data_IF_778558084381
#
_entry.id   IF_778558084381
#
_cell.length_a   1.000
_cell.length_b   1.000
_cell.length_c   1.000
_cell.angle_alpha   90.00
_cell.angle_beta   90.00
_cell.angle_gamma   90.00
#
_symmetry.space_group_name_H-M   'P 1'
#
loop_
_entity.id
_entity.type
_entity.pdbx_description
1 polymer ?
#
# COMPACT_ATOMS: atom_id res chain seq x y z
N UNK A 1 -29.64 18.10 14.25
CA UNK A 1 -29.08 18.70 13.17
C UNK A 1 -29.68 18.41 11.89
N UNK A 2 -29.30 19.15 11.01
CA UNK A 2 -29.50 18.33 9.71
C UNK A 2 -29.23 17.14 9.25
N UNK A 3 -29.98 16.50 8.48
CA UNK A 3 -29.50 14.78 7.88
C UNK A 3 -29.00 15.52 6.67
N UNK A 4 -27.71 15.12 6.36
CA UNK A 4 -26.55 15.43 5.56
C UNK A 4 -26.51 13.70 4.70
N UNK A 5 -27.10 12.69 4.96
CA UNK A 5 -27.10 11.44 4.90
C UNK A 5 -27.75 11.58 3.70
N UNK A 6 -28.88 11.95 3.78
CA UNK A 6 -30.35 11.69 2.37
C UNK A 6 -29.63 12.98 1.56
N UNK A 7 -28.50 13.98 1.39
CA UNK A 7 -28.18 14.96 0.42
C UNK A 7 -26.69 14.33 0.03
N UNK A 8 -26.22 13.22 0.42
CA UNK A 8 -25.16 12.63 -0.94
C UNK A 8 -25.39 12.01 -1.55
N UNK A 9 -24.60 11.54 -2.10
CA UNK A 9 -25.03 10.94 -3.75
C UNK A 9 -24.74 9.69 -3.54
N UNK A 10 -25.06 8.68 -3.74
CA UNK A 10 -24.85 7.24 -3.27
C UNK A 10 -23.46 6.75 -3.39
N UNK A 11 -22.62 6.53 -2.54
CA UNK A 11 -21.26 6.00 -2.40
C UNK A 11 -21.13 5.14 -3.97
N UNK A 12 -20.47 5.35 -4.48
CA UNK A 12 -19.85 4.83 -5.79
C UNK A 12 -18.55 3.70 -5.79
N UNK A 13 -18.76 3.06 -4.94
CA UNK A 13 -17.24 2.37 -4.56
C UNK A 13 -16.58 1.48 -5.59
N UNK A 14 -16.11 2.01 -6.72
CA UNK A 14 -15.55 1.85 -7.75
C UNK A 14 -14.20 1.54 -8.21
N UNK A 15 -13.13 1.34 -9.33
CA UNK A 15 -12.12 1.17 -9.25
C UNK A 15 -11.44 2.72 -9.15
N UNK A 16 -11.79 3.79 -8.90
CA UNK A 16 -11.46 5.12 -8.29
C UNK A 16 -11.01 5.19 -6.83
N UNK A 17 -11.42 4.46 -6.06
CA UNK A 17 -11.08 3.81 -4.34
C UNK A 17 -9.56 3.32 -4.68
N UNK A 18 -8.98 2.61 -5.46
CA UNK A 18 -7.75 2.53 -5.49
C UNK A 18 -6.96 3.60 -5.67
N UNK A 19 -5.83 3.72 -4.84
CA UNK A 19 -4.63 5.09 -4.72
C UNK A 19 -3.56 4.65 -4.21
N UNK A 20 -3.11 3.49 -4.09
CA UNK A 20 -1.77 3.39 -4.29
C UNK A 20 -0.99 2.51 -5.20
N UNK A 21 -2.02 1.29 -5.32
CA UNK A 21 -1.39 0.46 -6.47
C UNK A 21 -1.32 0.53 -8.35
N UNK A 22 -1.93 1.62 -8.77
CA UNK A 22 -2.05 1.72 -9.61
C UNK A 22 -0.80 2.64 -9.96
N UNK A 23 0.17 3.22 -9.03
CA UNK A 23 1.10 3.82 -8.73
C UNK A 23 2.67 3.05 -8.31
N UNK A 24 2.52 1.76 -8.14
CA UNK A 24 3.51 0.77 -7.31
C UNK A 24 4.89 1.39 -7.80
N UNK A 25 4.98 0.98 -9.13
CA UNK A 25 6.14 1.53 -10.03
C UNK A 25 6.64 2.72 -9.55
N UNK A 26 6.39 3.84 -9.27
CA UNK A 26 7.05 4.75 -9.09
C UNK A 26 7.31 5.08 -7.46
N UNK A 27 6.37 4.67 -6.47
CA UNK A 27 6.95 4.67 -5.21
C UNK A 27 7.85 3.79 -4.60
N UNK A 28 7.89 2.82 -5.85
CA UNK A 28 8.88 1.89 -5.69
C UNK A 28 9.98 1.98 -5.77
N UNK A 29 10.61 2.59 -7.11
CA UNK A 29 11.24 3.76 -7.54
C UNK A 29 11.99 4.81 -6.47
N UNK A 30 11.22 5.73 -5.86
CA UNK A 30 11.50 6.56 -5.13
C UNK A 30 11.95 6.62 -4.15
N UNK A 31 12.01 5.34 -3.42
CA UNK A 31 12.10 5.23 -2.15
C UNK A 31 13.73 5.10 -1.68
N UNK A 32 14.35 4.63 -2.69
CA UNK A 32 15.53 4.36 -2.25
C UNK A 32 16.39 5.45 -2.48
N UNK A 33 16.88 6.12 -3.07
CA UNK A 33 16.74 7.52 -3.26
C UNK A 33 16.98 8.81 -2.10
N UNK A 34 15.29 8.59 -2.03
CA UNK A 34 14.47 9.53 -0.96
C UNK A 34 15.71 8.77 0.80
N UNK A 35 15.46 7.73 0.77
CA UNK A 35 15.94 7.07 1.93
C UNK A 35 17.76 7.15 2.45
N UNK A 36 18.66 6.98 1.04
CA UNK A 36 19.99 7.54 1.17
C UNK A 36 20.10 8.85 0.88
N UNK A 37 19.51 9.87 0.51
CA UNK A 37 19.52 11.06 0.80
C UNK A 37 19.27 12.02 2.35
N UNK A 38 18.74 10.86 3.14
CA UNK A 38 18.09 11.68 4.21
C UNK A 38 19.08 11.06 5.30
N UNK A 39 19.86 12.03 6.07
CA UNK A 39 20.75 12.03 7.23
C UNK A 39 20.27 11.27 8.47
N UNK A 40 18.60 11.98 8.84
CA UNK A 40 18.42 11.45 9.91
C UNK A 40 17.93 10.50 10.27
N UNK A 41 18.40 9.56 11.43
CA UNK A 41 17.08 8.34 11.65
C UNK A 41 15.85 8.21 11.81
N UNK A 42 15.64 9.50 12.21
CA UNK A 42 13.92 9.39 12.67
C UNK A 42 13.34 9.70 11.07
N UNK A 43 13.74 10.77 10.36
CA UNK A 43 13.27 10.89 8.36
C UNK A 43 13.45 9.35 8.22
N UNK A 44 14.46 8.25 8.23
CA UNK A 44 14.83 7.51 7.73
C UNK A 44 13.50 6.40 8.06
N UNK A 45 12.98 6.47 9.60
CA UNK A 45 11.79 5.68 9.78
C UNK A 45 10.71 6.13 9.16
N UNK A 46 10.57 7.71 9.26
CA UNK A 46 9.67 8.13 8.37
C UNK A 46 8.93 7.61 6.95
N UNK A 47 10.63 7.36 6.30
CA UNK A 47 10.09 7.07 4.74
C UNK A 47 10.18 5.27 5.30
N UNK A 48 10.27 4.89 5.51
CA UNK A 48 10.40 3.28 5.61
C UNK A 48 8.27 3.04 6.39
N UNK A 49 8.09 3.39 7.11
CA UNK A 49 6.70 3.26 7.84
C UNK A 49 5.88 4.10 6.10
N UNK A 50 6.05 5.12 6.07
CA UNK A 50 5.36 5.60 4.22
C UNK A 50 5.31 4.22 3.41
N UNK A 51 6.35 3.81 3.24
CA UNK A 51 7.09 2.87 2.37
C UNK A 51 6.01 1.45 2.95
N UNK A 52 6.01 1.34 3.76
CA UNK A 52 5.47 -0.39 4.40
C UNK A 52 3.90 0.07 4.55
N UNK A 53 3.42 1.51 4.87
CA UNK A 53 2.12 1.60 4.83
C UNK A 53 1.04 1.42 3.26
N UNK A 54 1.93 2.17 2.03
CA UNK A 54 1.85 1.63 1.14
C UNK A 54 1.71 0.42 0.22
N UNK A 55 3.00 -0.26 0.57
CA UNK A 55 3.06 -1.94 0.14
C UNK A 55 1.64 -2.89 0.82
N UNK A 56 1.18 -2.39 2.02
CA UNK A 56 0.43 -3.51 2.64
C UNK A 56 -1.39 -2.84 2.26
N UNK A 57 -1.03 -1.76 2.11
CA UNK A 57 -2.77 -1.12 1.37
C UNK A 57 -2.90 -1.49 -0.09
N UNK A 58 -1.74 -0.99 -1.15
CA UNK A 58 -1.90 -1.66 -2.30
C UNK A 58 -2.22 -3.06 -2.52
N UNK A 59 -1.60 -4.33 -1.78
CA UNK A 59 -2.05 -5.33 -1.99
C UNK A 59 -3.65 -5.83 -1.43
N UNK A 60 -3.93 -5.05 -0.24
CA UNK A 60 -5.59 -4.94 0.33
C UNK A 60 -6.13 -4.40 -0.86
N UNK A 61 -5.61 -3.15 -1.80
CA UNK A 61 -6.31 -2.49 -2.76
C UNK A 61 -6.72 -3.51 -4.11
N UNK A 62 -6.23 -4.23 -4.58
CA UNK A 62 -6.14 -5.12 -5.78
C UNK A 62 -7.38 -6.00 -4.95
N UNK A 63 -7.57 -6.13 -3.65
CA UNK A 63 -9.17 -7.23 -3.77
C UNK A 63 -10.18 -6.42 -3.01
N UNK A 64 -9.96 -5.25 -2.80
CA UNK A 64 -11.18 -4.55 -1.71
C UNK A 64 -12.25 -4.65 -2.46
N UNK A 65 -11.98 -4.50 -3.54
CA UNK A 65 -13.55 -4.16 -4.75
C UNK A 65 -14.46 -5.40 -4.96
N UNK A 66 -13.43 -6.13 -5.18
CA UNK A 66 -13.88 -7.82 -5.17
C UNK A 66 -14.78 -8.47 -4.21
N UNK A 67 -13.97 -8.02 -3.04
CA UNK A 67 -14.59 -8.60 -1.79
C UNK A 67 -15.62 -7.52 -1.17
N UNK A 68 -15.79 -6.25 -1.58
CA UNK A 68 -16.63 -5.19 -1.09
C UNK A 68 -16.53 -4.69 -0.18
N UNK A 69 -15.16 -4.56 0.87
CA UNK A 69 -14.29 -4.24 2.07
C UNK A 69 -13.74 -2.97 1.90
N UNK A 70 -13.71 -2.09 2.36
CA UNK A 70 -12.83 -1.06 2.42
C UNK A 70 -11.70 -0.82 3.90
N UNK A 71 -11.19 -0.36 3.86
CA UNK A 71 -10.20 0.21 5.22
C UNK A 71 -8.98 0.44 4.54
N UNK A 72 -8.16 1.80 5.29
CA UNK A 72 -6.93 2.40 5.34
C UNK A 72 -6.18 1.81 6.19
N UNK A 73 -6.70 1.02 7.37
CA UNK A 73 -6.12 0.88 8.65
C UNK A 73 -4.85 -0.65 7.87
N UNK A 74 -3.61 -0.21 8.83
CA UNK A 74 -3.00 -1.58 8.35
C UNK A 74 -3.50 -2.87 8.63
N UNK A 75 -4.03 -3.14 10.11
CA UNK A 75 -4.01 -4.49 9.97
C UNK A 75 -5.05 -4.79 9.26
N UNK A 76 -6.09 -4.33 9.34
CA UNK A 76 -7.12 -5.09 8.67
C UNK A 76 -6.82 -5.51 6.64
N UNK A 77 -5.93 -4.06 6.36
CA UNK A 77 -5.61 -4.25 5.20
C UNK A 77 -4.38 -5.73 5.00
N UNK A 78 -3.46 -5.68 5.97
CA UNK A 78 -2.60 -6.81 6.35
C UNK A 78 -3.05 -8.11 6.54
N UNK A 79 -4.44 -7.72 7.31
CA UNK A 79 -5.05 -9.31 7.47
C UNK A 79 -5.66 -10.09 6.09
N UNK A 80 -6.25 -9.24 5.69
CA UNK A 80 -7.03 -9.93 4.03
C UNK A 80 -6.09 -10.17 2.69
N UNK A 81 -5.14 -8.98 3.22
CA UNK A 81 -4.07 -9.33 1.81
C UNK A 81 -3.16 -10.19 1.57
N UNK A 82 -3.02 -10.91 3.35
CA UNK A 82 -2.54 -12.62 4.07
C UNK A 82 -3.47 -13.72 3.75
N UNK A 83 -4.48 -13.17 3.73
CA UNK A 83 -5.09 -14.38 3.47
C UNK A 83 -5.17 -14.53 2.43
N UNK A 84 -5.10 -13.47 1.01
CA UNK A 84 -5.39 -13.67 -0.68
C UNK A 84 -4.43 -13.85 -1.10
N UNK A 85 -3.42 -13.57 -0.55
CA UNK A 85 -1.74 -13.66 -1.00
C UNK A 85 -0.87 -14.97 -0.10
N UNK A 86 -1.68 -16.00 -0.32
CA UNK A 86 -0.95 -17.17 0.98
C UNK A 86 0.48 -17.10 1.20
N UNK A 87 1.29 -16.85 -0.53
CA UNK A 87 2.90 -17.46 -0.59
C UNK A 87 3.57 -16.27 0.04
N UNK A 88 3.05 -15.27 0.08
CA UNK A 88 3.73 -13.48 0.72
C UNK A 88 3.48 -13.55 2.27
N UNK A 89 2.40 -14.12 2.67
CA UNK A 89 1.59 -14.15 3.97
C UNK A 89 2.92 -13.28 5.42
N UNK A 90 3.86 -14.45 5.36
CA UNK A 90 5.32 -13.55 6.28
C UNK A 90 5.44 -12.33 6.15
N UNK A 91 5.95 -12.36 4.54
CA UNK A 91 6.35 -10.59 4.22
C UNK A 91 5.09 -9.38 4.29
N UNK A 92 3.77 -9.87 3.89
CA UNK A 92 3.06 -9.01 4.67
C UNK A 92 2.91 -8.57 5.88
N UNK A 93 3.18 -9.55 7.06
CA UNK A 93 2.85 -9.14 8.30
C UNK A 93 4.13 -8.55 8.51
N UNK A 94 4.94 -8.56 8.14
CA UNK A 94 6.59 -8.22 8.52
C UNK A 94 6.39 -6.74 7.72
N UNK A 95 5.87 -6.15 6.83
CA UNK A 95 5.57 -4.95 6.17
C UNK A 95 4.68 -4.14 6.79
N UNK A 96 3.54 -4.98 7.35
CA UNK A 96 2.51 -4.32 8.50
C UNK A 96 3.02 -3.78 10.38
N UNK A 97 3.85 -4.98 10.53
CA UNK A 97 4.91 -4.63 11.55
C UNK A 97 5.73 -3.13 11.04
N UNK A 98 6.49 -3.42 10.04
CA UNK A 98 7.22 -1.98 9.85
C UNK A 98 6.58 -0.70 9.25
N UNK A 99 5.38 -1.04 9.40
CA UNK A 99 4.34 0.34 9.18
C UNK A 99 4.51 1.08 10.61
N UNK A 100 4.24 0.16 11.64
CA UNK A 100 3.74 0.37 12.89
C UNK A 100 5.04 0.42 13.91
N UNK A 101 5.98 -0.30 13.75
CA UNK A 101 7.37 0.25 14.27
C UNK A 101 8.30 0.19 13.15
N UNK A 102 8.36 0.97 12.48
CA UNK A 102 9.58 1.49 11.45
C UNK A 102 10.64 1.64 11.84
N UNK A 103 11.93 1.11 11.17
CA UNK A 103 12.91 1.26 11.01
C UNK A 103 13.94 1.99 9.96
N UNK A 104 14.97 2.36 10.17
CA UNK A 104 16.38 3.18 9.83
C UNK A 104 17.59 1.99 8.72
N UNK A 105 17.03 0.42 9.24
CA UNK A 105 18.15 -0.55 8.59
C UNK A 105 17.66 -0.59 7.20
N UNK A 106 18.35 -0.03 6.25
CA UNK A 106 17.80 -0.60 4.50
C UNK A 106 17.95 -1.72 4.97
N UNK A 107 18.10 -3.29 5.26
CA UNK A 107 17.98 -4.53 4.79
C UNK A 107 17.11 -5.07 5.13
N UNK A 108 16.26 -4.41 6.11
CA UNK A 108 14.87 -4.86 7.09
C UNK A 108 13.88 -4.01 5.49
N UNK A 109 14.27 -3.52 5.18
CA UNK A 109 13.67 -2.72 4.19
C UNK A 109 13.09 -3.46 2.90
N UNK A 110 15.03 -3.78 2.43
CA UNK A 110 14.89 -4.91 0.74
C UNK A 110 14.68 -5.94 0.81
N UNK A 111 14.40 -6.46 2.24
CA UNK A 111 13.74 -7.59 2.39
C UNK A 111 12.46 -7.69 2.30
N UNK A 112 11.32 -6.93 2.70
CA UNK A 112 10.22 -6.77 2.17
C UNK A 112 9.79 -6.30 1.05
N UNK A 113 10.54 -5.20 0.23
CA UNK A 113 10.53 -4.90 -1.17
C UNK A 113 10.94 -6.12 -2.18
N UNK A 114 12.11 -7.16 -1.84
CA UNK A 114 12.20 -8.42 -2.79
C UNK A 114 11.15 -9.17 -2.91
N UNK A 115 10.42 -9.25 -1.45
CA UNK A 115 8.74 -10.26 -1.28
C UNK A 115 8.04 -10.13 -1.77
N UNK A 116 7.90 -8.80 -1.57
CA UNK A 116 6.68 -8.03 -2.60
C UNK A 116 6.09 -6.78 -3.89
N UNK A 117 7.52 -6.56 -4.25
CA UNK A 117 7.75 -5.82 -5.12
C UNK A 117 7.08 -6.77 -6.24
N UNK A 118 7.09 -7.77 -7.17
CA UNK A 118 7.17 -8.68 -7.70
C UNK A 118 5.66 -9.01 -7.89
N UNK A 119 4.75 -9.37 -6.97
CA UNK A 119 3.83 -9.15 -6.65
C UNK A 119 2.36 -8.23 -6.75
N UNK A 120 2.93 -6.92 -6.52
CA UNK A 120 2.59 -5.70 -6.90
C UNK A 120 2.62 -5.53 -8.30
N UNK A 121 3.77 -5.29 -8.83
CA UNK A 121 4.01 -5.32 -10.16
C UNK A 121 2.98 -6.01 -11.06
N UNK A 122 2.78 -7.44 -10.95
CA UNK A 122 1.61 -7.89 -11.15
C UNK A 122 0.29 -7.69 -11.39
N UNK A 123 0.03 -6.80 -9.96
CA UNK A 123 -1.15 -6.33 -9.71
C UNK A 123 -1.35 -5.37 -10.29
N UNK A 124 -0.58 -4.49 -10.72
CA UNK A 124 -0.30 -3.15 -11.34
C UNK A 124 -0.89 -3.11 -12.82
N UNK A 125 -0.56 -4.62 -13.02
CA UNK A 125 -0.97 -4.46 -14.47
C UNK A 125 -2.63 -4.93 -14.94
N UNK A 126 -2.97 -5.29 -14.06
CA UNK A 126 -4.24 -5.54 -13.88
C UNK A 126 -4.96 -4.44 -13.93
N UNK A 127 -4.36 -3.24 -12.77
CA UNK A 127 -4.82 -1.84 -12.99
C UNK A 127 -4.50 -0.52 -12.99
N UNK A 128 -4.23 -0.82 -14.66
CA UNK A 128 -3.44 0.36 -15.47
C UNK A 128 -3.97 1.64 -14.99
N UNK A 129 -3.18 2.75 -14.77
CA UNK A 129 -3.58 4.07 -14.73
C UNK A 129 -3.87 4.50 -15.98
N UNK A 130 -5.60 4.97 -16.01
CA UNK A 130 -6.45 5.69 -16.85
C UNK A 130 -5.08 6.72 -17.56
N UNK A 131 -4.48 6.53 -18.74
CA UNK A 131 -4.22 7.72 -19.26
C UNK A 131 -5.00 9.11 -19.45
N UNK A 132 -4.91 10.07 -18.20
CA UNK A 132 -5.38 11.14 -18.40
C UNK A 132 -4.95 11.66 -19.68
N UNK A 133 -5.70 11.08 -20.54
CA UNK A 133 -5.90 12.55 -22.11
C UNK A 133 -5.40 14.11 -21.36
N UNK A 134 -4.62 14.39 -21.86
CA UNK A 134 -3.75 15.85 -21.23
C UNK A 134 -4.88 16.67 -21.22
#
# INVERSE_FOLDING_TARGET
GPDFISTLPDPTLKPHCIAHLKACDRWIAAWEPMFKATAQPEQKKAICQWLMKRMVRSLFEAVMVDLNCYSRDIYPCAKIAAQQFAPQKATIWRAAELAVAPTDQPAAIFAVLDGLSPLLRRLQNYFPRSRQSL
#
